data_IF_674975976035
#
_entry.id   IF_674975976035
#
_cell.length_a   1.000
_cell.length_b   1.000
_cell.length_c   1.000
_cell.angle_alpha   90.00
_cell.angle_beta   90.00
_cell.angle_gamma   90.00
#
_symmetry.space_group_name_H-M   'P 1'
#
loop_
_entity.id
_entity.type
_entity.pdbx_description
1 polymer ?
#
# COMPACT_ATOMS: atom_id res chain seq x y z
N UNK A 1 -17.12 22.11 5.88
CA UNK A 1 -17.37 20.23 6.57
C UNK A 1 -17.47 19.52 5.33
N UNK A 2 -17.21 18.10 6.00
CA UNK A 2 -16.63 17.25 5.41
C UNK A 2 -18.14 16.49 4.62
N UNK A 3 -17.86 16.18 3.24
CA UNK A 3 -18.97 16.07 2.79
C UNK A 3 -18.82 14.27 2.25
N UNK A 4 -19.80 13.30 3.24
CA UNK A 4 -19.48 11.89 2.85
C UNK A 4 -19.83 11.57 2.11
N UNK A 5 -20.67 12.05 1.16
CA UNK A 5 -21.47 11.37 0.12
C UNK A 5 -20.39 12.17 -1.20
N UNK A 6 -19.42 12.50 -1.21
CA UNK A 6 -18.54 12.62 -2.54
C UNK A 6 -18.09 11.41 -3.08
N UNK A 7 -18.23 11.26 -3.62
CA UNK A 7 -17.49 9.72 -4.39
C UNK A 7 -16.14 9.80 -4.72
N UNK A 8 -15.86 11.36 -4.74
CA UNK A 8 -14.38 11.39 -4.84
C UNK A 8 -13.94 11.68 -3.77
N UNK A 9 -13.85 11.98 -2.77
CA UNK A 9 -13.49 12.14 -1.56
C UNK A 9 -13.20 11.03 -0.57
N UNK A 10 -12.30 10.29 -0.42
CA UNK A 10 -12.04 9.24 0.46
C UNK A 10 -12.02 9.59 2.07
N UNK A 11 -12.98 9.35 3.01
CA UNK A 11 -12.79 9.28 4.01
C UNK A 11 -11.69 8.88 5.24
N UNK A 12 -11.09 7.95 4.36
CA UNK A 12 -10.28 6.98 5.07
C UNK A 12 -9.51 6.72 4.05
N UNK A 13 -7.98 6.18 4.50
CA UNK A 13 -7.13 6.39 3.33
C UNK A 13 -6.77 5.02 2.85
N UNK A 14 -6.07 4.69 2.00
CA UNK A 14 -6.23 2.90 1.62
C UNK A 14 -5.68 2.76 2.47
N UNK A 15 -4.55 3.24 3.54
CA UNK A 15 -3.38 2.85 3.97
C UNK A 15 -3.88 2.51 5.46
N UNK A 16 -4.25 0.84 6.09
CA UNK A 16 -4.61 0.52 7.02
C UNK A 16 -3.48 0.69 8.10
N UNK A 17 -3.70 1.65 8.88
CA UNK A 17 -3.00 1.62 10.14
C UNK A 17 -3.00 0.42 11.65
N UNK A 18 -4.18 -0.38 11.17
CA UNK A 18 -4.11 -1.10 12.06
C UNK A 18 -3.35 -2.36 11.92
N UNK A 19 -2.68 -2.48 10.91
CA UNK A 19 -1.95 -3.58 9.86
C UNK A 19 -0.59 -3.42 10.99
N UNK A 20 -0.22 -3.86 11.62
CA UNK A 20 1.07 -4.23 12.03
C UNK A 20 1.83 -5.39 11.33
N UNK A 21 2.96 -4.59 10.58
CA UNK A 21 3.35 -5.36 9.80
C UNK A 21 5.52 -5.24 9.36
N UNK A 22 6.24 -5.92 9.36
CA UNK A 22 7.74 -5.56 9.75
C UNK A 22 7.96 -5.94 8.12
N UNK A 23 8.89 -4.64 7.02
CA UNK A 23 8.97 -4.74 6.18
C UNK A 23 10.74 -5.26 5.69
N UNK A 24 10.98 -5.15 7.26
CA UNK A 24 12.57 -5.30 6.98
C UNK A 24 13.03 -6.94 6.36
N UNK A 25 12.35 -7.41 6.21
CA UNK A 25 12.57 -8.83 5.75
C UNK A 25 12.69 -8.63 3.68
N UNK A 26 11.71 -7.71 2.96
CA UNK A 26 11.28 -7.69 2.00
C UNK A 26 12.22 -7.12 1.17
N UNK A 27 12.48 -7.53 -0.43
CA UNK A 27 13.71 -6.61 -0.95
C UNK A 27 13.95 -5.42 -0.98
N UNK A 28 14.72 -5.15 -0.93
CA UNK A 28 14.50 -3.13 -1.20
C UNK A 28 14.17 -2.46 -2.06
N UNK A 29 13.35 -2.85 -3.27
CA UNK A 29 12.87 -2.22 -4.20
C UNK A 29 11.76 -2.17 -3.65
N UNK A 30 11.03 -3.18 -2.76
CA UNK A 30 9.27 -2.97 -2.20
C UNK A 30 9.60 -2.08 -0.92
N UNK A 31 10.99 -2.38 -0.03
CA UNK A 31 10.77 -1.06 0.89
C UNK A 31 10.59 0.25 0.59
N UNK A 32 11.20 0.55 -0.15
CA UNK A 32 11.27 2.21 -1.00
C UNK A 32 10.45 2.33 -1.48
N UNK A 33 9.38 1.47 -2.19
CA UNK A 33 8.54 2.08 -2.99
C UNK A 33 7.39 2.26 -1.68
N UNK A 34 7.41 1.06 -0.68
CA UNK A 34 6.43 1.47 0.82
C UNK A 34 6.58 2.36 0.94
N UNK A 35 7.95 3.10 1.65
CA UNK A 35 8.61 3.98 2.31
C UNK A 35 7.65 5.28 1.33
N UNK A 36 7.90 5.30 0.29
CA UNK A 36 7.33 6.52 -0.89
C UNK A 36 5.77 6.81 -0.30
N UNK A 37 5.25 5.39 -0.97
CA UNK A 37 3.78 5.56 -0.27
C UNK A 37 3.39 6.07 1.28
N UNK A 38 4.32 5.55 2.19
CA UNK A 38 4.46 6.33 3.74
C UNK A 38 4.29 7.92 3.44
N UNK A 39 5.26 8.04 2.91
CA UNK A 39 5.67 9.64 2.90
C UNK A 39 4.45 10.17 2.61
N UNK A 40 3.31 9.64 1.28
CA UNK A 40 2.61 10.13 1.03
C UNK A 40 1.50 10.38 1.26
N UNK A 41 0.84 8.99 2.24
CA UNK A 41 -0.05 9.33 3.45
C UNK A 41 0.49 10.53 4.48
N UNK A 42 1.75 10.27 4.85
CA UNK A 42 2.00 11.51 5.77
C UNK A 42 1.82 12.64 5.42
N UNK A 43 1.78 12.90 3.83
CA UNK A 43 1.83 14.28 3.31
C UNK A 43 0.38 14.55 3.29
N UNK A 44 -0.30 13.82 3.74
CA UNK A 44 -1.75 13.91 2.93
C UNK A 44 -2.28 14.21 0.98
N UNK A 45 -0.97 13.20 0.75
CA UNK A 45 -0.96 13.50 -0.65
C UNK A 45 -1.41 11.78 -1.40
N UNK A 46 -2.88 11.89 -1.63
CA UNK A 46 -3.61 11.01 -1.72
C UNK A 46 -3.38 10.63 -3.14
N UNK A 47 -3.46 12.04 -3.84
CA UNK A 47 -3.25 11.44 -5.47
C UNK A 47 -2.00 10.99 -5.90
N UNK A 48 -0.99 10.92 -5.43
CA UNK A 48 0.54 10.73 -5.40
C UNK A 48 0.43 8.79 -4.84
N UNK A 49 -0.12 9.12 -3.68
CA UNK A 49 -0.44 7.63 -3.26
C UNK A 49 -1.28 6.64 -3.90
N UNK A 50 -2.42 6.69 -4.86
CA UNK A 50 -3.19 6.03 -5.38
C UNK A 50 -2.40 6.07 -6.64
N UNK A 51 -2.01 6.43 -6.89
CA UNK A 51 -0.87 6.28 -8.42
C UNK A 51 -0.11 5.38 -8.14
N UNK A 52 0.72 5.48 -7.50
CA UNK A 52 1.91 4.66 -6.65
C UNK A 52 1.49 3.06 -6.80
N UNK A 53 0.49 3.20 -6.01
CA UNK A 53 0.36 1.59 -5.18
C UNK A 53 0.15 0.85 -6.58
N UNK A 54 -0.58 1.13 -7.42
CA UNK A 54 -0.98 -0.02 -8.62
C UNK A 54 0.95 -0.54 -8.75
N UNK A 55 1.92 0.29 -9.22
CA UNK A 55 3.03 -0.04 -9.15
C UNK A 55 3.75 -1.08 -8.17
N UNK A 56 3.29 -0.62 -6.94
CA UNK A 56 3.90 -1.40 -5.74
C UNK A 56 3.17 -2.90 -5.74
N UNK A 57 1.76 -2.50 -6.42
CA UNK A 57 0.70 -4.68 -6.52
C UNK A 57 1.76 -4.87 -7.53
N UNK A 58 2.51 -4.41 -8.68
CA UNK A 58 2.70 -4.88 -9.84
C UNK A 58 3.82 -5.39 -9.13
N UNK A 59 4.90 -5.02 -8.38
CA UNK A 59 6.25 -5.50 -8.13
C UNK A 59 6.08 -6.35 -7.55
N UNK A 60 5.14 -6.15 -6.61
CA UNK A 60 5.02 -7.43 -5.19
C UNK A 60 4.80 -8.98 -5.85
N UNK A 61 4.01 -8.59 -6.68
CA UNK A 61 3.42 -9.68 -7.57
C UNK A 61 4.54 -10.10 -8.20
N UNK A 62 5.13 -9.92 -8.99
CA UNK A 62 6.28 -10.38 -9.31
C UNK A 62 7.40 -11.09 -8.47
N UNK A 63 7.27 -10.96 -7.00
CA UNK A 63 8.34 -10.86 -6.28
C UNK A 63 7.86 -11.90 -5.79
N UNK A 64 6.00 -11.88 -5.75
CA UNK A 64 5.88 -13.33 -5.18
C UNK A 64 6.16 -14.79 -5.91
N UNK A 65 5.45 -14.25 -7.56
CA UNK A 65 5.84 -15.39 -8.38
C UNK A 65 7.19 -16.09 -8.68
N UNK A 66 7.69 -15.19 -8.14
CA UNK A 66 9.28 -15.51 -8.08
C UNK A 66 9.68 -16.17 -6.91
N UNK A 67 8.90 -15.95 -5.95
CA UNK A 67 9.16 -16.71 -4.94
C UNK A 67 10.54 -16.09 -3.96
N UNK A 68 10.04 -14.75 -3.74
CA UNK A 68 11.17 -13.94 -3.29
C UNK A 68 10.25 -13.30 -2.36
N UNK A 69 9.29 -13.58 -1.98
CA UNK A 69 8.84 -12.58 -1.09
C UNK A 69 7.34 -14.10 -0.93
N UNK A 70 6.53 -14.04 0.25
CA UNK A 70 5.59 -15.16 1.10
C UNK A 70 4.04 -14.84 0.16
N UNK A 71 3.01 -15.83 0.26
CA UNK A 71 1.91 -15.20 -0.36
C UNK A 71 1.30 -14.41 0.76
N UNK A 72 1.92 -14.50 2.06
CA UNK A 72 1.15 -13.79 3.28
C UNK A 72 1.68 -12.21 3.15
N UNK A 73 3.14 -12.06 2.69
CA UNK A 73 3.93 -10.73 2.08
C UNK A 73 3.34 -10.44 1.61
N UNK A 74 2.75 -10.78 0.32
CA UNK A 74 1.96 -10.14 -0.90
C UNK A 74 0.56 -9.65 -0.46
N UNK A 75 -0.09 -10.72 0.44
CA UNK A 75 -1.81 -10.24 0.61
C UNK A 75 -1.77 -9.19 2.04
N UNK A 76 -0.80 -9.23 2.54
CA UNK A 76 -0.51 -8.28 3.54
C UNK A 76 -0.37 -6.58 3.38
N UNK A 77 0.69 -6.91 2.02
CA UNK A 77 0.73 -5.62 1.16
C UNK A 77 -0.23 -4.82 0.78
N UNK A 78 -1.32 -5.95 -0.05
CA UNK A 78 -2.17 -5.47 -0.48
C UNK A 78 -3.40 -4.83 0.72
N UNK A 79 -3.29 -5.59 1.68
CA UNK A 79 -4.39 -5.06 2.94
C UNK A 79 -3.92 -3.85 3.67
N UNK A 80 -2.98 -3.42 3.80
CA UNK A 80 -2.46 -2.52 4.59
C UNK A 80 -2.22 -1.28 3.48
N UNK A 81 -1.65 -1.42 2.60
CA UNK A 81 -1.23 -0.08 1.74
C UNK A 81 -2.41 -0.47 1.05
N UNK A 82 -3.28 -0.63 -0.02
CA UNK A 82 -4.10 -0.98 -1.05
C UNK A 82 -5.43 -0.72 -0.51
N UNK A 83 -5.65 -1.21 0.75
CA UNK A 83 -7.08 -1.79 1.14
C UNK A 83 -7.78 -2.55 0.44
N UNK A 84 -7.26 -3.53 0.18
CA UNK A 84 -7.57 -4.64 -1.03
C UNK A 84 -7.98 -6.10 0.56
N UNK A 85 -9.21 -6.30 0.69
CA UNK A 85 -9.55 -7.78 1.28
C UNK A 85 -9.70 -8.52 0.70
N UNK A 86 -9.18 -9.91 0.99
CA UNK A 86 -10.00 -10.95 -0.03
C UNK A 86 -11.47 -11.64 0.78
#
# INVERSE_FOLDING_TARGET
MENKNDPFKTDKPLYDYSIEYDISHLPRILQEMIKELEDYDKDGDWFNYDMKFPQLDVEAKSYWRNNRISEYDYKTILKKYGGIYD
#
